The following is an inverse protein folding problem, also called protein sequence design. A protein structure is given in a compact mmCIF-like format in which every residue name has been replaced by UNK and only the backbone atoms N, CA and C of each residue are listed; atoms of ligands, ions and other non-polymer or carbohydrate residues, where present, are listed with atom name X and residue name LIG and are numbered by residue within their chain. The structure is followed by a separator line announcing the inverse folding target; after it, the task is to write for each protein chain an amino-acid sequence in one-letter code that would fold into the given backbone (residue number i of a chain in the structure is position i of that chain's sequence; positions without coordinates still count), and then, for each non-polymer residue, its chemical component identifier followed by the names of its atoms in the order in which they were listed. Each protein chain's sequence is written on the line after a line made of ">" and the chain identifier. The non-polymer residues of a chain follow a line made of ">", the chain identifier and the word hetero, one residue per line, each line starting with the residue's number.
data_IF_808316941900
#
_entry.id   IF_808316941900
#
_cell.length_a   1.000
_cell.length_b   1.000
_cell.length_c   1.000
_cell.angle_alpha   90.00
_cell.angle_beta   90.00
_cell.angle_gamma   90.00
#
_symmetry.space_group_name_H-M   'P 1'
#
loop_
_entity.id
_entity.type
_entity.pdbx_description
1 polymer ?
#
# COMPACT_ATOMS: atom_id res chain seq x y z
N UNK A 1 3.17 0.05 -24.44
CA UNK A 1 4.57 0.39 -23.94
C UNK A 1 4.24 1.22 -22.64
N UNK A 2 3.43 2.86 -23.05
CA UNK A 2 3.48 3.35 -21.87
C UNK A 2 2.60 3.09 -20.92
N UNK A 3 1.35 2.38 -20.94
CA UNK A 3 0.65 1.64 -19.71
C UNK A 3 1.93 0.86 -19.14
N UNK A 4 2.55 -0.50 -19.72
CA UNK A 4 3.55 -0.84 -18.71
C UNK A 4 4.67 -0.07 -18.30
N UNK A 5 5.09 1.03 -18.63
CA UNK A 5 6.22 2.22 -17.89
C UNK A 5 5.12 2.61 -16.56
N UNK A 6 4.03 3.17 -16.72
CA UNK A 6 3.32 3.51 -16.13
C UNK A 6 3.00 2.72 -15.00
N UNK A 7 2.48 1.16 -15.07
CA UNK A 7 2.04 0.64 -13.92
C UNK A 7 3.53 0.19 -13.33
N UNK A 8 4.60 -0.11 -14.17
CA UNK A 8 5.71 -0.21 -13.09
C UNK A 8 6.59 1.05 -12.49
N UNK A 9 6.45 1.85 -12.50
CA UNK A 9 6.74 3.40 -12.17
C UNK A 9 5.71 3.33 -10.72
N UNK A 10 4.65 3.12 -11.05
CA UNK A 10 3.40 3.81 -9.91
C UNK A 10 3.69 2.32 -9.31
N UNK A 11 3.99 1.15 -9.48
CA UNK A 11 3.71 0.11 -9.00
C UNK A 11 5.17 0.37 -7.67
N UNK A 12 6.36 0.51 -8.15
CA UNK A 12 7.45 0.54 -7.75
C UNK A 12 7.42 1.72 -6.55
N UNK A 13 6.65 2.27 -6.76
CA UNK A 13 6.68 3.61 -5.90
C UNK A 13 5.84 3.53 -4.87
N UNK A 14 4.57 2.65 -5.05
CA UNK A 14 3.74 2.44 -3.74
C UNK A 14 4.28 1.36 -3.06
N UNK A 15 5.28 0.05 -4.01
CA UNK A 15 5.73 -1.05 -3.02
C UNK A 15 7.09 -0.25 -2.33
N UNK A 16 7.75 0.22 -2.81
CA UNK A 16 8.86 0.70 -2.09
C UNK A 16 8.80 1.32 -1.13
N UNK A 17 7.77 2.47 -0.77
CA UNK A 17 6.80 3.63 -0.10
C UNK A 17 6.66 2.77 1.32
N UNK A 18 5.59 1.74 0.54
CA UNK A 18 4.72 0.83 1.87
C UNK A 18 6.03 0.14 2.43
N UNK A 19 7.11 -0.61 1.87
CA UNK A 19 8.03 -1.48 2.29
C UNK A 19 8.95 -0.56 3.37
N UNK A 20 9.00 0.56 2.55
CA UNK A 20 9.69 1.47 3.85
C UNK A 20 9.17 1.75 4.98
N UNK A 21 8.01 1.96 4.81
CA UNK A 21 7.03 2.24 6.28
C UNK A 21 6.66 0.87 6.98
N UNK A 22 6.67 -0.40 6.22
CA UNK A 22 6.68 -1.30 7.46
C UNK A 22 7.85 -2.02 7.93
N UNK A 23 8.69 -1.50 7.45
CA UNK A 23 10.26 -1.48 7.87
C UNK A 23 10.22 -0.65 9.58
N UNK A 24 9.93 0.45 8.96
CA UNK A 24 9.72 1.31 9.83
C UNK A 24 8.89 1.61 11.36
N UNK A 25 7.54 0.83 10.52
CA UNK A 25 6.76 0.39 12.03
C UNK A 25 7.03 -0.97 12.65
N UNK A 26 8.07 -1.92 12.14
CA UNK A 26 8.33 -3.26 12.85
C UNK A 26 9.60 -2.75 13.85
N UNK A 27 10.67 -1.97 12.72
CA UNK A 27 11.88 -1.50 13.86
C UNK A 27 11.28 -0.76 14.74
N UNK A 28 10.34 0.01 14.99
CA UNK A 28 10.21 0.98 16.31
C UNK A 28 10.62 2.35 16.10
N UNK A 29 10.35 3.05 15.21
CA UNK A 29 11.38 4.04 14.74
C UNK A 29 10.96 5.28 15.47
N UNK A 30 11.22 5.93 16.06
CA UNK A 30 10.97 6.95 17.43
C UNK A 30 9.54 7.88 16.64
N UNK A 31 9.45 7.95 15.47
CA UNK A 31 8.42 8.52 14.58
C UNK A 31 7.42 8.01 14.16
N UNK A 32 7.56 6.60 13.59
CA UNK A 32 6.43 5.66 13.54
C UNK A 32 5.68 5.83 15.19
N UNK A 33 7.02 5.58 16.07
CA UNK A 33 5.90 5.00 17.57
C UNK A 33 5.18 6.61 18.33
N UNK A 34 5.93 7.40 17.73
CA UNK A 34 4.66 8.86 18.14
C UNK A 34 3.64 8.85 17.26
N UNK A 35 4.26 8.60 16.02
CA UNK A 35 2.87 8.72 15.09
C UNK A 35 1.86 7.84 15.18
N UNK A 36 2.11 7.12 16.05
CA UNK A 36 0.53 5.53 16.18
C UNK A 36 0.43 6.31 17.54
N UNK A 37 1.07 6.87 18.37
CA UNK A 37 0.65 6.85 19.99
C UNK A 37 0.01 8.52 19.56
N UNK A 38 0.63 9.14 18.66
CA UNK A 38 -0.49 10.60 18.41
C UNK A 38 -1.78 10.49 18.04
N UNK A 39 -2.40 9.45 17.17
CA UNK A 39 -3.34 8.83 16.32
C UNK A 39 -4.58 7.96 17.63
N UNK A 40 -3.93 7.65 18.00
CA UNK A 40 -4.68 6.85 19.64
C UNK A 40 -4.14 5.23 19.48
N UNK A 41 -3.21 5.09 18.46
CA UNK A 41 -3.03 3.85 18.03
C UNK A 41 -2.30 2.79 18.88
N UNK A 42 -2.59 1.71 19.44
CA UNK A 42 -1.93 0.87 19.91
C UNK A 42 -0.52 0.20 19.43
N UNK A 43 0.61 -0.17 20.41
CA UNK A 43 1.69 -0.49 19.32
C UNK A 43 1.28 -2.09 18.75
N UNK A 44 0.76 -2.88 19.19
CA UNK A 44 0.35 -4.23 18.30
C UNK A 44 -0.09 -3.38 17.32
N UNK A 45 -0.93 -2.99 16.92
CA UNK A 45 -1.29 -2.40 15.60
C UNK A 45 -0.29 -1.70 14.65
N UNK A 46 0.56 -1.24 15.32
CA UNK A 46 2.17 -0.46 14.40
C UNK A 46 2.67 -1.84 13.53
N UNK A 47 3.08 -2.47 14.60
CA UNK A 47 3.68 -4.09 14.18
C UNK A 47 2.75 -4.82 13.02
N UNK A 48 1.50 -5.14 13.56
CA UNK A 48 0.65 -5.75 12.14
C UNK A 48 0.50 -5.18 10.95
N UNK A 49 0.46 -4.03 10.99
CA UNK A 49 0.50 -2.85 10.07
C UNK A 49 1.70 -2.72 9.16
N UNK A 50 2.75 -2.98 9.79
CA UNK A 50 3.83 -3.31 9.30
C UNK A 50 4.70 -4.56 8.49
N UNK A 51 4.02 -5.71 9.08
CA UNK A 51 3.85 -6.77 8.52
C UNK A 51 3.06 -6.70 7.42
N UNK A 52 1.62 -6.01 7.37
CA UNK A 52 0.86 -6.17 6.26
C UNK A 52 1.51 -5.39 5.01
N UNK A 53 1.85 -4.54 5.27
CA UNK A 53 2.63 -3.30 4.34
C UNK A 53 3.66 -4.32 3.48
N UNK A 54 4.63 -5.53 4.18
CA UNK A 54 5.81 -5.51 3.48
C UNK A 54 5.13 -6.72 2.92
N UNK A 55 4.32 -7.31 3.46
CA UNK A 55 3.75 -8.98 2.88
C UNK A 55 3.03 -7.94 1.70
N UNK A 56 2.12 -7.22 1.72
CA UNK A 56 1.77 -6.21 0.35
C UNK A 56 2.01 -5.95 -0.77
N UNK A 57 3.41 -5.54 -0.04
CA UNK A 57 4.55 -4.56 -1.42
C UNK A 57 5.15 -6.12 -2.03
N UNK A 58 5.77 -7.39 -1.20
CA UNK A 58 5.69 -8.34 -2.00
C UNK A 58 5.24 -8.59 -2.88
N UNK A 59 3.79 -8.62 -2.63
CA UNK A 59 2.85 -8.98 -3.21
C UNK A 59 2.39 -8.48 -4.70
N UNK A 60 2.45 -7.24 -4.69
CA UNK A 60 2.72 -6.17 -5.95
C UNK A 60 3.52 -6.41 -6.65
N UNK A 61 5.01 -7.27 -6.38
CA UNK A 61 6.32 -6.56 -7.32
C UNK A 61 6.55 -8.44 -7.79
N UNK A 62 5.68 -9.63 -6.73
CA UNK A 62 6.14 -10.58 -7.62
C UNK A 62 5.03 -11.29 -8.31
N UNK A 63 5.54 -12.19 -9.76
CA UNK A 63 5.10 -12.96 -10.81
C UNK A 63 4.04 -13.82 -10.32
N UNK A 64 2.54 -13.66 -10.90
CA UNK A 64 1.74 -14.45 -10.60
C UNK A 64 1.09 -13.82 -9.13
N UNK A 65 0.26 -14.90 -8.39
CA UNK A 65 -0.85 -14.62 -7.51
C UNK A 65 -1.69 -14.09 -7.47
N UNK A 66 -2.38 -13.65 -8.69
CA UNK A 66 -3.38 -12.35 -8.98
C UNK A 66 -4.56 -12.14 -8.28
N UNK A 67 -4.91 -13.36 -7.38
CA UNK A 67 -6.04 -12.82 -6.34
C UNK A 67 -5.42 -12.39 -5.18
N UNK A 68 -3.98 -12.86 -4.70
CA UNK A 68 -3.85 -11.97 -3.91
C UNK A 68 -3.37 -11.00 -4.10
N UNK A 69 -2.81 -10.30 -5.18
CA UNK A 69 -2.46 -8.99 -5.66
C UNK A 69 -3.83 -7.98 -5.65
N UNK A 70 -5.13 -8.80 -6.08
CA UNK A 70 -6.33 -7.92 -5.55
C UNK A 70 -6.37 -7.91 -4.32
N UNK A 71 -6.11 -8.74 -3.39
CA UNK A 71 -6.68 -8.50 -1.76
C UNK A 71 -5.50 -7.97 -1.08
N UNK A 72 -4.04 -7.44 -2.08
CA UNK A 72 -3.61 -6.35 -1.46
C UNK A 72 -3.72 -5.05 -2.43
N UNK A 73 -4.11 -4.87 -3.66
CA UNK A 73 -5.08 -3.39 -4.11
C UNK A 73 -5.94 -2.95 -2.76
N UNK A 74 -6.42 -4.43 -2.54
CA UNK A 74 -8.00 -3.57 -1.59
C UNK A 74 -7.55 -3.61 -0.07
N UNK A 75 -6.12 -3.95 0.52
CA UNK A 75 -6.19 -4.05 1.58
C UNK A 75 -5.32 -2.19 1.56
N UNK A 76 -4.76 -1.96 0.46
CA UNK A 76 -3.63 -0.95 0.96
C UNK A 76 -4.81 0.05 0.50
N UNK A 77 -5.82 0.52 -0.59
CA UNK A 77 -7.06 0.87 -0.20
C UNK A 77 -7.96 1.15 0.60
N UNK A 78 -8.17 0.40 1.20
CA UNK A 78 -8.63 0.54 2.85
C UNK A 78 -7.87 1.08 4.12
N UNK A 79 -6.91 0.52 3.95
CA UNK A 79 -5.61 1.29 5.13
C UNK A 79 -5.51 2.63 4.92
N UNK A 80 -5.26 3.30 3.80
CA UNK A 80 -4.69 4.42 3.07
C UNK A 80 -5.81 5.50 3.51
N UNK A 81 -7.43 5.07 3.05
CA UNK A 81 -8.18 5.73 3.27
C UNK A 81 -8.62 5.99 4.98
N UNK A 82 -8.26 4.86 5.57
CA UNK A 82 -8.27 4.69 7.07
C UNK A 82 -7.10 6.27 7.71
N UNK A 83 -5.82 6.03 6.84
CA UNK A 83 -4.81 6.53 7.42
C UNK A 83 -5.11 8.28 7.38
N UNK A 84 -5.89 8.31 5.89
CA UNK A 84 -6.51 9.47 6.16
C UNK A 84 -7.51 10.37 6.31
N UNK A 85 -8.69 9.70 7.41
CA UNK A 85 -9.82 9.58 8.20
C UNK A 85 -8.84 9.98 9.30
N UNK A 86 -7.74 8.98 9.77
CA UNK A 86 -7.06 9.34 11.39
C UNK A 86 -6.41 10.34 10.83
N UNK A 87 -5.60 10.86 10.26
CA UNK A 87 -4.63 12.41 10.04
C UNK A 87 -6.03 13.23 10.35
N UNK A 88 -6.61 13.35 9.69
CA UNK A 88 -7.85 14.58 9.29
C UNK A 88 -8.32 14.56 10.21
N UNK A 89 -8.86 13.92 11.06
CA UNK A 89 -9.61 13.71 12.19
C UNK A 89 -8.27 14.32 13.58
N UNK A 90 -7.06 14.12 13.11
CA UNK A 90 -6.06 14.30 14.11
C UNK A 90 -5.55 15.89 13.80
N UNK A 91 -5.86 16.34 13.00
CA UNK A 91 -5.58 17.81 12.09
C UNK A 91 -3.88 17.72 12.00
N UNK A 92 -3.68 16.77 11.10
CA UNK A 92 -2.08 16.46 10.89
C UNK A 92 -2.10 17.12 9.14
N UNK A 93 -1.43 18.17 8.93
CA UNK A 93 -0.65 17.83 7.39
C UNK A 93 -0.58 16.71 6.66
N UNK A 94 -0.31 15.79 7.12
CA UNK A 94 0.27 14.43 6.84
C UNK A 94 -0.84 13.79 6.12
N UNK A 95 -2.40 14.62 6.57
CA UNK A 95 -3.38 13.65 5.85
C UNK A 95 -3.26 13.12 4.34
N UNK A 96 -2.38 14.15 3.91
CA UNK A 96 -2.07 14.41 2.15
C UNK A 96 -1.36 12.85 1.30
N UNK A 97 -0.24 12.63 2.64
CA UNK A 97 0.34 11.54 2.06
C UNK A 97 -0.52 10.41 1.83
N UNK A 98 -1.33 9.62 2.33
CA UNK A 98 -2.27 8.57 2.37
C UNK A 98 -3.20 8.68 0.55
N UNK A 99 -3.52 10.21 0.74
CA UNK A 99 -3.94 10.54 -0.62
C UNK A 99 -3.31 10.49 -1.99
N UNK A 100 -1.89 10.55 -1.63
CA UNK A 100 -0.63 10.44 -2.70
C UNK A 100 -0.79 9.00 -2.76
N UNK A 101 -0.48 8.27 -2.23
CA UNK A 101 -0.24 7.10 -2.33
C UNK A 101 -1.55 6.14 -2.41
N UNK A 102 -3.02 6.47 -2.35
CA UNK A 102 -4.31 6.15 -2.93
C UNK A 102 -3.68 6.15 -4.47
N UNK A 103 -3.66 7.49 -4.80
CA UNK A 103 -3.90 7.92 -6.14
C UNK A 103 -2.70 7.39 -7.41
N UNK A 104 -1.64 6.80 -6.54
CA UNK A 104 -0.53 6.02 -7.14
C UNK A 104 -0.77 4.30 -7.29
N UNK A 105 -1.78 4.28 -6.47
CA UNK A 105 -2.42 2.66 -6.42
C UNK A 105 -3.43 2.53 -7.48
N UNK A 106 -4.15 3.25 -7.73
CA UNK A 106 -5.30 3.34 -8.72
C UNK A 106 -4.52 3.59 -9.97
N UNK A 107 -3.50 4.12 -10.15
CA UNK A 107 -2.68 4.38 -11.66
C UNK A 107 -2.17 2.76 -11.44
N UNK A 108 -1.65 2.23 -10.60
CA UNK A 108 -0.49 0.82 -10.94
C UNK A 108 -2.48 -0.10 -11.05
N UNK A 109 -2.85 0.08 -10.56
CA UNK A 109 -4.04 -0.88 -10.73
C UNK A 109 -4.69 -0.79 -12.09
N UNK A 110 -5.15 0.30 -12.38
CA UNK A 110 -5.82 0.58 -13.41
C UNK A 110 -4.43 0.55 -15.04
N UNK A 111 -3.22 0.58 -14.79
CA UNK A 111 -2.50 -0.20 -16.16
C UNK A 111 -1.94 -1.35 -15.73
N UNK A 112 -2.51 -1.92 -14.85
CA UNK A 112 -1.72 -3.47 -15.11
C UNK A 112 -1.55 -4.29 -16.38
N UNK A 113 -0.48 -4.99 -16.77
CA UNK A 113 -0.60 -5.68 -17.81
C UNK A 113 -1.85 -7.24 -17.54
N UNK A 114 -2.15 -7.57 -18.77
CA UNK A 114 -3.01 -8.27 -18.86
C UNK A 114 -2.33 -9.84 -18.14
N UNK A 115 -1.56 -10.21 -17.94
CA UNK A 115 -0.88 -11.07 -16.57
C UNK A 115 -0.93 -10.87 -15.71
N UNK A 116 -1.16 -9.77 -14.89
CA UNK A 116 -1.07 -9.65 -13.62
C UNK A 116 -2.95 -8.69 -13.43
N UNK A 117 -3.78 -8.94 -14.25
CA UNK A 117 -5.30 -9.00 -14.16
C UNK A 117 -5.68 -9.75 -14.07
N UNK A 118 -6.61 -10.36 -12.78
CA UNK A 118 -7.55 -11.52 -12.62
C UNK A 118 -8.07 -12.17 -13.73
N UNK A 119 -9.35 -10.99 -14.36
CA UNK A 119 -9.99 -11.52 -15.71
C UNK A 119 -9.36 -12.49 -16.50
N UNK A 120 -7.93 -11.84 -17.16
CA UNK A 120 -7.06 -12.33 -17.83
C UNK A 120 -6.22 -13.42 -17.29
N UNK A 121 -5.91 -13.75 -16.25
CA UNK A 121 -5.83 -15.19 -15.86
C UNK A 121 -6.95 -15.95 -15.45
N UNK A 122 -8.12 -16.01 -15.22
CA UNK A 122 -9.05 -16.71 -15.63
C UNK A 122 -9.34 -16.81 -16.93
N UNK A 123 -9.30 -15.96 -17.51
CA UNK A 123 -9.47 -16.84 -19.05
C UNK A 123 -8.73 -17.31 -19.52
N UNK A 124 -7.45 -17.73 -18.98
CA UNK A 124 -6.09 -18.12 -19.54
C UNK A 124 -6.41 -19.90 -18.87
N UNK A 125 -6.98 -19.72 -17.75
CA UNK A 125 -7.04 -20.99 -16.82
C UNK A 125 -8.75 -22.02 -17.41
#
# INVERSE_FOLDING_TARGET
>A
MARKVTYWISTGLVAALAAFAGFNYLSGSPQSVQGFAHLGYPPHLRILLGIAKILGAITLVVPGFVKLKEWAYAGFTFAWIAAFVAHHIAKESSQYAPLVLLVLLFISYFTRPDSRQWQAAAATS
#
